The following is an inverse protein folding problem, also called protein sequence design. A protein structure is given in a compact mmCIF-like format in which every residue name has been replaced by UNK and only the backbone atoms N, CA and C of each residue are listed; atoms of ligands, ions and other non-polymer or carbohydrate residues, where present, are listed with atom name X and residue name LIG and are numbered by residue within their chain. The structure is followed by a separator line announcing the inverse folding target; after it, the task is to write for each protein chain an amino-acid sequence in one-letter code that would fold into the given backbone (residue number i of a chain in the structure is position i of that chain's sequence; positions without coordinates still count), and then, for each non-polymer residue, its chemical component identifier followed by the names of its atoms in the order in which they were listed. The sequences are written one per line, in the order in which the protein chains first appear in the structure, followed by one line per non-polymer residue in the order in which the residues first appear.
data_IF_621937721058
#
_entry.id   IF_621937721058
#
_cell.length_a   1.000
_cell.length_b   1.000
_cell.length_c   1.000
_cell.angle_alpha   90.00
_cell.angle_beta   90.00
_cell.angle_gamma   90.00
#
_symmetry.space_group_name_H-M   'P 1'
#
loop_
_entity.id
_entity.type
_entity.pdbx_description
1 polymer ?
#
# COMPACT_ATOMS: atom_id res chain seq x y z
N UNK A 1 -25.93 -16.11 -20.64
CA UNK A 1 -27.38 -15.58 -19.80
C UNK A 1 -27.29 -15.17 -18.54
N UNK A 2 -26.37 -15.68 -17.82
CA UNK A 2 -26.73 -15.72 -16.26
C UNK A 2 -25.50 -14.29 -15.77
N UNK A 3 -24.74 -14.01 -16.16
CA UNK A 3 -23.98 -13.12 -15.98
C UNK A 3 -25.08 -11.70 -16.83
N UNK A 4 -25.17 -11.65 -17.74
CA UNK A 4 -26.06 -10.34 -18.55
C UNK A 4 -27.21 -10.13 -17.10
N UNK A 5 -27.71 -11.37 -16.75
CA UNK A 5 -29.17 -10.96 -15.82
C UNK A 5 -28.53 -10.15 -14.64
N UNK A 6 -27.89 -10.92 -14.28
CA UNK A 6 -27.07 -10.00 -13.00
C UNK A 6 -26.72 -9.11 -13.11
N UNK A 7 -25.97 -8.18 -14.29
CA UNK A 7 -25.19 -7.14 -14.57
C UNK A 7 -26.68 -5.77 -14.42
N UNK A 8 -27.75 -6.91 -15.28
CA UNK A 8 -29.21 -5.35 -15.57
C UNK A 8 -29.39 -5.53 -14.47
N UNK A 9 -29.42 -6.47 -13.48
CA UNK A 9 -29.90 -5.98 -12.05
C UNK A 9 -29.40 -5.57 -11.01
N UNK A 10 -28.26 -5.27 -11.35
CA UNK A 10 -26.83 -5.00 -10.42
C UNK A 10 -27.60 -4.14 -9.51
N UNK A 11 -27.40 -4.22 -8.24
CA UNK A 11 -27.68 -2.48 -7.25
C UNK A 11 -26.97 -1.31 -7.68
N UNK A 12 -28.09 -0.25 -8.07
CA UNK A 12 -27.40 0.89 -8.65
C UNK A 12 -26.54 1.61 -7.24
N UNK A 13 -26.37 1.31 -6.21
CA UNK A 13 -25.65 1.60 -5.03
C UNK A 13 -23.91 1.05 -5.26
N UNK A 14 -23.93 -0.31 -6.16
CA UNK A 14 -23.42 -1.19 -6.16
C UNK A 14 -22.36 -0.77 -7.63
N UNK A 15 -23.17 0.33 -8.01
CA UNK A 15 -22.20 1.53 -9.47
C UNK A 15 -21.23 2.34 -9.44
N UNK A 16 -21.14 2.38 -7.76
CA UNK A 16 -20.60 3.47 -7.76
C UNK A 16 -21.39 5.01 -8.11
N UNK A 17 -20.57 5.83 -7.84
CA UNK A 17 -21.50 7.84 -7.69
C UNK A 17 -21.27 7.52 -9.46
N UNK A 18 -22.29 7.30 -10.08
CA UNK A 18 -22.18 7.63 -11.71
C UNK A 18 -23.29 7.76 -12.18
N UNK A 19 -24.00 8.87 -13.11
CA UNK A 19 -25.24 8.66 -13.64
C UNK A 19 -26.42 7.15 -13.45
N UNK A 20 -27.60 7.15 -13.56
CA UNK A 20 -28.07 5.97 -13.75
C UNK A 20 -28.29 5.45 -14.78
N UNK A 21 -28.02 6.23 -15.96
CA UNK A 21 -28.40 5.83 -17.47
C UNK A 21 -26.55 5.60 -18.39
N UNK A 22 -25.78 5.75 -17.35
CA UNK A 22 -24.16 5.73 -17.53
C UNK A 22 -23.79 3.82 -18.16
N UNK A 23 -23.69 4.03 -19.58
CA UNK A 23 -23.34 2.78 -19.62
C UNK A 23 -22.14 1.89 -19.29
N UNK A 24 -22.42 0.42 -18.97
CA UNK A 24 -21.19 -0.36 -18.33
C UNK A 24 -20.14 -0.75 -19.67
N UNK A 25 -21.53 -0.75 -20.27
CA UNK A 25 -20.29 -1.60 -21.94
C UNK A 25 -20.53 -2.98 -21.57
N UNK A 26 -19.50 -3.51 -22.55
CA UNK A 26 -19.65 -4.90 -22.37
C UNK A 26 -18.63 -5.56 -21.45
N UNK A 27 -18.18 -4.76 -20.07
CA UNK A 27 -17.44 -5.31 -18.90
C UNK A 27 -16.17 -5.74 -19.24
N UNK A 28 -15.31 -6.03 -20.45
CA UNK A 28 -14.16 -5.98 -20.84
C UNK A 28 -13.31 -4.87 -21.11
N UNK A 29 -11.93 -5.24 -20.91
CA UNK A 29 -10.87 -3.96 -20.59
C UNK A 29 -10.99 -3.12 -22.10
N UNK A 30 -10.76 -4.19 -23.16
CA UNK A 30 -10.93 -3.21 -24.51
C UNK A 30 -12.30 -2.63 -25.33
N UNK A 31 -13.05 -2.47 -24.40
CA UNK A 31 -14.14 -1.38 -24.86
C UNK A 31 -14.19 -0.42 -24.84
N UNK A 32 -14.05 0.70 -25.44
CA UNK A 32 -14.33 2.38 -24.87
C UNK A 32 -15.64 2.73 -24.04
N UNK A 33 -16.83 2.01 -24.26
CA UNK A 33 -17.77 2.34 -22.91
C UNK A 33 -17.32 1.99 -21.31
N UNK A 34 -16.65 0.54 -21.36
CA UNK A 34 -16.35 0.11 -20.23
C UNK A 34 -15.10 1.09 -19.53
N UNK A 35 -14.25 1.52 -20.27
CA UNK A 35 -13.26 2.58 -19.68
C UNK A 35 -13.42 3.34 -19.80
N UNK A 36 -14.56 4.07 -20.41
CA UNK A 36 -15.12 5.33 -19.80
C UNK A 36 -16.22 4.95 -18.45
N UNK A 37 -16.72 4.18 -18.20
CA UNK A 37 -17.43 3.50 -17.07
C UNK A 37 -16.64 3.84 -15.54
N UNK A 38 -15.18 3.10 -15.78
CA UNK A 38 -14.43 2.88 -15.29
C UNK A 38 -13.71 3.72 -14.87
N UNK A 39 -13.52 4.90 -15.40
CA UNK A 39 -13.05 6.23 -15.35
C UNK A 39 -13.90 7.15 -14.59
N UNK A 40 -14.91 7.28 -14.82
CA UNK A 40 -16.77 7.79 -13.61
C UNK A 40 -16.88 7.55 -12.51
N UNK A 41 -17.05 6.11 -12.13
CA UNK A 41 -17.42 5.63 -11.18
C UNK A 41 -16.16 5.56 -9.89
N UNK A 42 -14.75 5.99 -10.50
CA UNK A 42 -13.98 6.47 -9.78
C UNK A 42 -13.97 6.98 -8.44
N UNK A 43 -13.87 6.78 -7.27
CA UNK A 43 -13.07 7.69 -6.06
C UNK A 43 -11.76 7.86 -5.77
N UNK A 44 -11.41 8.94 -5.40
CA UNK A 44 -9.82 9.06 -5.11
C UNK A 44 -9.09 8.47 -4.13
N UNK A 45 -10.40 8.26 -2.91
CA UNK A 45 -10.04 7.68 -1.46
C UNK A 45 -10.10 5.95 -1.59
N UNK A 46 -10.91 5.87 -1.61
CA UNK A 46 -12.20 4.35 -1.95
C UNK A 46 -11.65 3.43 -2.96
N UNK A 47 -11.41 3.96 -4.17
CA UNK A 47 -10.70 3.59 -5.74
C UNK A 47 -11.99 2.91 -6.45
N UNK A 48 -12.75 2.27 -6.77
CA UNK A 48 -13.32 1.17 -6.99
C UNK A 48 -14.71 0.61 -6.51
N UNK A 49 -16.29 1.15 -6.99
CA UNK A 49 -17.44 0.38 -6.47
C UNK A 49 -16.86 -1.25 -6.62
N UNK A 50 -17.66 -2.41 -6.08
CA UNK A 50 -17.45 -3.85 -5.90
C UNK A 50 -17.87 -4.72 -7.45
N UNK A 51 -18.23 -3.45 -8.46
CA UNK A 51 -18.83 -3.76 -9.65
C UNK A 51 -17.36 -4.21 -10.64
N UNK A 52 -16.72 -3.25 -10.49
CA UNK A 52 -15.20 -2.75 -10.94
C UNK A 52 -14.26 -4.14 -10.35
N UNK A 53 -13.47 -4.58 -11.31
CA UNK A 53 -12.15 -5.90 -10.55
C UNK A 53 -11.06 -4.78 -10.49
N UNK A 54 -11.08 -4.59 -9.09
CA UNK A 54 -9.81 -3.51 -8.82
C UNK A 54 -7.89 -3.88 -9.57
N UNK A 55 -7.96 -5.78 -9.59
CA UNK A 55 -7.31 -6.45 -9.90
C UNK A 55 -6.78 -5.69 -11.30
N UNK A 56 -7.72 -5.40 -12.24
CA UNK A 56 -7.18 -5.33 -13.54
C UNK A 56 -6.69 -4.01 -13.87
N UNK A 57 -5.27 -4.50 -15.12
CA UNK A 57 -4.55 -3.41 -15.32
C UNK A 57 -5.11 -2.03 -15.25
N UNK A 58 -6.02 -1.65 -16.42
CA UNK A 58 -7.24 -0.27 -16.65
C UNK A 58 -7.86 0.12 -15.43
N UNK A 59 -7.51 -0.74 -14.05
CA UNK A 59 -8.27 0.15 -12.90
C UNK A 59 -6.96 0.64 -12.15
N UNK A 60 -5.82 -0.57 -11.93
CA UNK A 60 -4.35 -0.32 -11.08
C UNK A 60 -4.33 0.77 -11.86
N UNK A 61 -3.73 1.24 -13.10
CA UNK A 61 -3.27 2.46 -13.58
C UNK A 61 -3.71 3.80 -13.76
N UNK A 62 -5.48 3.28 -13.68
CA UNK A 62 -6.46 4.87 -13.25
C UNK A 62 -5.69 4.90 -11.82
N UNK A 63 -5.98 4.54 -10.81
CA UNK A 63 -5.66 4.30 -9.42
C UNK A 63 -4.62 5.08 -9.45
N UNK A 64 -3.43 4.97 -9.55
CA UNK A 64 -2.22 5.07 -9.80
C UNK A 64 -2.25 6.39 -10.41
N UNK A 65 -2.79 7.19 -11.24
CA UNK A 65 -3.05 8.22 -11.86
C UNK A 65 -3.48 9.27 -11.22
N UNK A 66 -4.87 8.51 -10.87
CA UNK A 66 -5.86 9.76 -10.38
C UNK A 66 -6.27 9.82 -8.52
N UNK A 67 -5.79 8.48 -7.94
CA UNK A 67 -6.20 8.20 -6.68
C UNK A 67 -5.04 8.37 -5.60
N UNK A 68 -5.23 8.86 -4.30
CA UNK A 68 -4.29 9.34 -3.35
C UNK A 68 -3.56 8.02 -3.42
N UNK A 69 -1.91 8.64 -3.31
CA UNK A 69 -0.81 7.69 -3.20
C UNK A 69 -1.15 7.19 -1.51
N UNK A 70 -1.38 5.65 -1.79
CA UNK A 70 -1.25 4.63 -0.28
C UNK A 70 -0.25 3.83 -0.74
N UNK A 71 0.57 3.36 0.12
CA UNK A 71 1.56 2.07 0.43
C UNK A 71 0.91 1.19 1.53
N UNK A 72 1.00 -0.02 0.94
CA UNK A 72 0.94 -1.22 1.93
C UNK A 72 1.80 -1.54 2.53
N UNK A 73 1.82 -2.24 4.10
CA UNK A 73 2.90 -2.48 4.86
C UNK A 73 3.85 -3.71 4.02
N UNK A 74 3.37 -4.89 3.47
CA UNK A 74 4.03 -5.69 2.53
C UNK A 74 5.10 -4.88 1.33
N UNK A 75 4.28 -3.72 0.54
CA UNK A 75 5.41 -3.25 0.10
C UNK A 75 6.35 -2.53 0.54
N UNK A 76 6.63 -1.70 1.46
CA UNK A 76 7.58 -1.26 2.31
C UNK A 76 8.74 -2.17 2.81
N UNK A 77 8.03 -3.56 3.15
CA UNK A 77 9.37 -5.02 3.66
C UNK A 77 9.93 -4.97 2.06
N UNK A 78 9.50 -5.43 1.34
CA UNK A 78 10.00 -5.91 0.01
C UNK A 78 11.10 -4.90 -0.44
N UNK A 79 11.10 -3.51 -0.01
CA UNK A 79 11.70 -2.55 -0.90
C UNK A 79 13.46 -2.52 0.49
N UNK A 80 13.00 -2.98 1.93
CA UNK A 80 13.77 -3.16 3.43
C UNK A 80 14.25 -4.24 2.90
N UNK A 81 13.91 -5.16 2.15
CA UNK A 81 15.06 -6.49 2.22
C UNK A 81 16.05 -6.34 1.26
N UNK A 82 15.83 -5.68 0.14
CA UNK A 82 16.92 -4.82 -0.52
C UNK A 82 18.11 -4.62 -0.21
N UNK A 83 18.07 -3.81 0.77
CA UNK A 83 19.33 -2.86 1.55
C UNK A 83 19.95 -3.75 2.72
N UNK A 84 19.19 -4.56 3.27
CA UNK A 84 19.82 -5.52 4.36
C UNK A 84 21.21 -6.22 3.71
N UNK A 85 21.28 -6.46 2.08
CA UNK A 85 22.48 -6.77 2.16
C UNK A 85 24.25 -6.69 2.03
N UNK A 86 24.12 -5.24 3.18
CA UNK A 86 25.36 -5.22 3.33
C UNK A 86 26.30 -5.83 4.05
N UNK A 87 27.31 -6.51 3.60
CA UNK A 87 28.47 -6.77 3.98
C UNK A 87 28.22 -7.38 5.00
N UNK A 88 28.03 -8.91 5.28
CA UNK A 88 29.01 -9.82 6.36
C UNK A 88 30.47 -9.68 6.35
N UNK A 89 30.90 -8.66 6.66
CA UNK A 89 32.16 -8.64 7.33
C UNK A 89 32.62 -10.61 8.04
N UNK A 90 33.09 -11.00 7.36
CA UNK A 90 33.25 -12.30 8.02
C UNK A 90 34.40 -12.47 9.69
N UNK A 91 33.58 -13.64 10.29
CA UNK A 91 33.84 -13.34 11.74
C UNK A 91 34.83 -14.22 11.81
N UNK A 92 35.72 -13.33 12.77
CA UNK A 92 37.07 -14.24 12.28
C UNK A 92 38.71 -12.97 13.04
N UNK A 93 38.21 -12.90 14.44
CA UNK A 93 39.73 -11.91 14.65
C UNK A 93 39.20 -10.12 15.16
N UNK A 94 38.48 -10.03 16.25
CA UNK A 94 38.69 -8.92 16.53
C UNK A 94 39.64 -8.29 17.16
N UNK A 95 40.18 -7.43 16.56
CA UNK A 95 41.72 -6.77 17.24
C UNK A 95 41.84 -6.47 18.79
N UNK A 96 42.64 -7.30 19.58
CA UNK A 96 42.61 -7.02 21.07
C UNK A 96 42.84 -5.69 21.55
N UNK A 97 43.13 -5.15 20.89
CA UNK A 97 43.03 -3.23 21.25
C UNK A 97 41.07 -2.81 21.46
N UNK A 98 40.29 -3.37 21.15
CA UNK A 98 39.14 -3.24 21.10
C UNK A 98 38.64 -3.38 22.91
N UNK A 99 39.16 -4.33 23.70
CA UNK A 99 39.21 -4.93 24.58
C UNK A 99 39.54 -3.47 26.03
N UNK A 100 40.52 -2.89 25.47
CA UNK A 100 41.43 -1.84 26.22
C UNK A 100 40.89 -0.88 26.21
N UNK A 101 39.54 -0.43 25.33
CA UNK A 101 38.88 1.46 25.27
C UNK A 101 37.92 1.34 26.45
N UNK A 102 37.89 1.53 27.54
CA UNK A 102 37.61 2.51 28.39
C UNK A 102 36.15 3.29 27.18
N UNK A 103 34.81 2.48 27.41
CA UNK A 103 33.63 2.85 27.01
C UNK A 103 33.25 4.21 27.48
N UNK A 104 32.82 5.40 27.42
CA UNK A 104 32.42 5.81 28.64
C UNK A 104 30.99 5.40 29.06
N UNK A 105 30.77 5.63 30.40
CA UNK A 105 29.36 4.78 31.06
C UNK A 105 28.42 5.81 30.10
N UNK A 106 27.95 4.87 29.12
CA UNK A 106 26.83 5.47 28.37
C UNK A 106 25.39 5.41 28.85
N UNK A 107 25.06 6.85 29.31
CA UNK A 107 23.69 7.29 30.81
C UNK A 107 23.00 5.84 29.87
N UNK A 108 22.44 5.33 30.96
CA UNK A 108 21.18 4.15 30.77
C UNK A 108 20.18 5.01 30.04
N UNK A 109 19.60 6.16 30.13
CA UNK A 109 18.68 7.21 29.86
C UNK A 109 18.67 6.73 27.98
N UNK A 110 19.62 6.95 27.33
CA UNK A 110 19.79 6.31 25.95
C UNK A 110 18.87 5.74 25.40
N UNK A 111 18.84 4.22 26.04
CA UNK A 111 18.10 2.75 25.31
C UNK A 111 16.54 3.27 25.88
N UNK A 112 15.27 3.48 25.10
CA UNK A 112 14.15 4.07 24.97
C UNK A 112 13.45 2.22 25.97
N UNK A 113 13.02 2.49 26.62
CA UNK A 113 12.47 1.29 27.76
C UNK A 113 11.41 0.20 26.48
N UNK A 114 11.54 -1.10 26.62
CA UNK A 114 10.80 -2.05 25.52
C UNK A 114 9.61 -2.01 25.33
N UNK A 115 8.90 -1.65 26.47
CA UNK A 115 7.17 -1.25 26.60
C UNK A 115 7.11 -0.56 25.49
N UNK A 116 7.49 0.67 25.33
CA UNK A 116 7.49 1.77 24.25
C UNK A 116 7.88 1.69 22.60
N UNK A 117 8.78 0.29 22.53
CA UNK A 117 9.23 0.10 21.42
C UNK A 117 8.11 -0.93 20.67
N UNK A 118 7.81 -1.93 21.51
CA UNK A 118 6.15 -3.03 21.65
C UNK A 118 5.28 -2.18 21.06
N UNK A 119 4.96 -1.44 21.87
CA UNK A 119 3.41 0.00 21.75
C UNK A 119 3.51 0.79 20.30
N UNK A 120 4.74 0.85 20.18
CA UNK A 120 4.59 1.60 18.83
C UNK A 120 4.93 3.53 18.97
N UNK A 121 5.32 3.49 20.30
CA UNK A 121 4.64 4.66 20.88
C UNK A 121 6.52 5.26 20.44
N UNK A 122 6.20 6.64 20.17
CA UNK A 122 7.20 7.81 20.30
C UNK A 122 7.13 9.13 20.97
N UNK A 123 8.42 9.79 21.48
CA UNK A 123 8.41 11.02 21.68
C UNK A 123 7.91 12.10 20.92
N UNK A 124 6.76 12.93 20.72
CA UNK A 124 6.50 13.65 19.86
C UNK A 124 7.46 15.05 20.22
N UNK A 125 8.45 15.27 19.58
CA UNK A 125 8.81 16.23 19.67
C UNK A 125 8.80 17.81 19.33
N UNK A 126 7.98 17.41 17.73
CA UNK A 126 7.35 19.01 16.51
C UNK A 126 5.43 18.64 16.70
N UNK A 127 5.33 19.73 17.24
CA UNK A 127 3.56 19.93 16.73
C UNK A 127 3.25 20.53 15.17
#
# INVERSE_FOLDING_TARGET
VTRDRLLARWPKEGRGNVPAETAIGTGYPGDPATKQYIRMCMDPILGFPPLVRSSWATAQNLLEERGVKFVWEDEVDAEEGKNRSVKRTSEGSAKISGFFKSVPRSDHHTKRQPFFVIAGLTSVTNF
#
